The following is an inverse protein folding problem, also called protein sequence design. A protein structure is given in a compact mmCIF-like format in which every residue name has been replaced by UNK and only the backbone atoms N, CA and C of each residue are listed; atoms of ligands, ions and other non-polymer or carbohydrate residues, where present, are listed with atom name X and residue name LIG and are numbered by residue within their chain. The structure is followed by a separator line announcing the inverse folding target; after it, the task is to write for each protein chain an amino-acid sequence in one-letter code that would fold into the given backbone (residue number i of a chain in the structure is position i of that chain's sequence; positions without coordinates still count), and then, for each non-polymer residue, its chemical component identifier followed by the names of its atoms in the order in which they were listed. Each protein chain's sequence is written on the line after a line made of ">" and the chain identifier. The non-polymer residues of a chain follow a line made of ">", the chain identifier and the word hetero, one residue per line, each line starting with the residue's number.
data_IF_454544239016
#
_entry.id   IF_454544239016
#
_cell.length_a   1.000
_cell.length_b   1.000
_cell.length_c   1.000
_cell.angle_alpha   90.00
_cell.angle_beta   90.00
_cell.angle_gamma   90.00
#
_symmetry.space_group_name_H-M   'P 1'
#
loop_
_entity.id
_entity.type
_entity.pdbx_description
1 polymer ?
#
# COMPACT_ATOMS: atom_id res chain seq x y z
N UNK A 1 32.68 7.11 2.26
CA UNK A 1 31.89 6.69 3.96
C UNK A 1 31.08 6.30 3.91
N UNK A 2 30.46 5.07 4.13
CA UNK A 2 29.21 4.90 3.90
C UNK A 2 28.76 5.16 5.59
N UNK A 3 27.77 5.75 5.90
CA UNK A 3 27.03 5.68 6.88
C UNK A 3 27.38 4.63 7.46
N UNK A 4 28.11 4.58 8.92
CA UNK A 4 28.01 3.48 9.52
C UNK A 4 26.70 2.90 9.73
N UNK A 5 26.73 1.39 10.12
CA UNK A 5 25.64 0.85 11.08
C UNK A 5 24.92 1.12 11.55
N UNK A 6 23.51 1.79 11.12
CA UNK A 6 22.73 2.67 12.38
C UNK A 6 22.18 1.72 13.09
N UNK A 7 22.34 0.75 14.51
CA UNK A 7 21.95 0.01 14.58
C UNK A 7 20.43 0.29 15.06
N UNK A 8 19.73 -0.37 14.11
CA UNK A 8 17.91 -0.55 14.24
C UNK A 8 17.47 -1.01 15.50
N UNK A 9 18.18 -1.78 16.12
CA UNK A 9 17.93 -2.14 17.78
C UNK A 9 18.11 -1.12 18.75
N UNK A 10 19.26 0.07 18.60
CA UNK A 10 19.46 0.99 19.31
C UNK A 10 18.56 2.12 18.53
N UNK A 11 18.16 2.08 17.91
CA UNK A 11 17.22 2.80 17.34
C UNK A 11 15.88 2.96 17.77
N UNK A 12 15.51 1.63 18.09
CA UNK A 12 13.74 0.85 18.14
C UNK A 12 14.01 1.32 19.71
N UNK A 13 15.19 1.22 20.54
CA UNK A 13 15.16 1.66 21.79
C UNK A 13 15.49 3.25 22.33
N UNK A 14 15.68 4.25 21.22
CA UNK A 14 15.25 5.68 21.49
C UNK A 14 14.01 5.86 20.84
N UNK A 15 13.42 5.53 20.15
CA UNK A 15 11.98 5.48 19.45
C UNK A 15 11.12 4.38 18.93
N UNK A 16 10.30 4.32 19.94
CA UNK A 16 10.01 2.43 20.01
C UNK A 16 8.55 2.70 19.29
N UNK A 17 8.04 3.00 18.57
CA UNK A 17 7.30 3.65 17.78
C UNK A 17 7.59 2.27 16.86
N UNK A 18 9.02 3.00 15.98
CA UNK A 18 9.78 2.00 15.34
C UNK A 18 9.85 0.18 15.61
N UNK A 19 9.18 -0.11 16.86
CA UNK A 19 8.92 -1.73 17.05
C UNK A 19 7.61 -1.79 16.60
N UNK A 20 7.00 -1.35 16.32
CA UNK A 20 5.48 -1.25 15.31
C UNK A 20 5.57 -1.58 14.23
N UNK A 21 6.78 -0.84 13.48
CA UNK A 21 7.19 -0.81 12.54
C UNK A 21 7.81 -2.06 11.57
N UNK A 22 8.94 -2.69 12.88
CA UNK A 22 9.76 -4.11 12.70
C UNK A 22 8.41 -4.57 12.50
N UNK A 23 7.46 -4.96 13.33
CA UNK A 23 6.68 -5.86 12.69
C UNK A 23 5.79 -5.67 12.06
N UNK A 24 5.04 -5.24 11.60
CA UNK A 24 4.14 -4.85 10.33
C UNK A 24 5.28 -5.36 9.21
N UNK A 25 6.35 -5.05 8.80
CA UNK A 25 7.92 -5.26 8.25
C UNK A 25 7.59 -7.13 7.96
N UNK A 26 8.03 -7.51 9.89
CA UNK A 26 8.13 -9.15 9.47
C UNK A 26 6.44 -9.69 8.91
N UNK A 27 5.14 -9.36 9.12
CA UNK A 27 4.21 -9.93 8.23
C UNK A 27 4.06 -9.49 7.06
N UNK A 28 4.52 -8.62 6.24
CA UNK A 28 4.83 -8.82 5.09
C UNK A 28 4.80 -9.96 3.98
N UNK A 29 5.91 -10.71 4.40
CA UNK A 29 6.07 -12.41 4.05
C UNK A 29 4.61 -13.03 4.31
N UNK A 30 3.93 -13.15 5.08
CA UNK A 30 2.60 -13.73 4.77
C UNK A 30 1.21 -13.43 4.53
N UNK A 31 1.42 -12.04 3.33
CA UNK A 31 0.72 -11.64 2.65
C UNK A 31 0.27 -12.76 1.48
N UNK A 32 -0.64 -13.01 0.83
CA UNK A 32 -1.14 -13.41 0.11
C UNK A 32 -1.03 -12.55 -1.38
N UNK A 33 0.16 -12.42 -1.80
CA UNK A 33 0.19 -11.06 -2.40
C UNK A 33 -0.29 -11.58 -3.55
N UNK A 34 -1.36 -11.01 -4.67
CA UNK A 34 -1.94 -11.66 -5.86
C UNK A 34 -2.47 -12.78 -6.03
N UNK A 35 -2.65 -13.18 -5.08
CA UNK A 35 -3.27 -14.91 -5.36
C UNK A 35 -4.60 -14.62 -5.62
N UNK A 36 -5.38 -13.58 -5.63
CA UNK A 36 -6.55 -13.81 -6.10
C UNK A 36 -6.95 -12.91 -7.27
N UNK A 37 -6.47 -12.34 -8.02
CA UNK A 37 -5.93 -11.50 -9.16
C UNK A 37 -7.13 -12.13 -10.01
N UNK A 38 -8.32 -11.27 -10.74
CA UNK A 38 -9.25 -11.34 -11.40
C UNK A 38 -10.33 -12.55 -10.84
N UNK A 39 -10.83 -12.79 -9.64
CA UNK A 39 -11.81 -13.12 -9.33
C UNK A 39 -12.62 -12.47 -8.33
N UNK A 40 -13.92 -13.03 -8.56
CA UNK A 40 -14.77 -11.84 -7.98
C UNK A 40 -14.90 -11.61 -6.64
N UNK A 41 -14.82 -10.36 -6.67
CA UNK A 41 -14.95 -9.87 -5.15
C UNK A 41 -16.19 -10.66 -4.29
N UNK A 42 -15.31 -10.58 -2.71
CA UNK A 42 -16.59 -11.71 -1.64
C UNK A 42 -17.40 -10.25 -1.34
N UNK A 43 -18.84 -10.50 -1.00
CA UNK A 43 -19.40 -9.37 0.04
C UNK A 43 -18.36 -8.41 0.84
N UNK A 44 -17.65 -9.25 1.96
CA UNK A 44 -16.16 -8.53 2.57
C UNK A 44 -15.36 -7.16 2.23
N UNK A 45 -14.94 -8.24 0.38
CA UNK A 45 -13.71 -7.02 -0.21
C UNK A 45 -14.56 -6.64 -0.69
N UNK A 46 -15.51 -6.56 -1.59
CA UNK A 46 -16.36 -5.18 -1.88
C UNK A 46 -16.84 -4.08 -0.71
N UNK A 47 -17.11 -4.58 0.28
CA UNK A 47 -17.49 -3.37 1.59
C UNK A 47 -16.13 -2.97 2.00
N UNK A 48 -15.19 -3.59 1.88
CA UNK A 48 -13.93 -2.72 2.60
C UNK A 48 -13.40 -2.04 1.22
N UNK A 49 -13.28 -2.19 -0.48
CA UNK A 49 -13.54 -1.10 -1.40
C UNK A 49 -14.09 -0.01 -1.12
N UNK A 50 -15.74 0.05 -0.66
CA UNK A 50 -16.21 0.96 -0.58
C UNK A 50 -16.06 1.84 0.56
N UNK A 51 -15.62 1.27 1.65
CA UNK A 51 -14.90 1.85 2.77
C UNK A 51 -14.01 3.11 2.44
N UNK A 52 -12.89 2.08 1.63
CA UNK A 52 -11.86 2.77 0.94
C UNK A 52 -11.95 4.47 0.26
N UNK A 53 -13.02 3.99 -0.81
CA UNK A 53 -13.56 5.29 -1.43
C UNK A 53 -14.51 5.86 -0.79
N UNK A 54 -15.27 5.64 0.36
CA UNK A 54 -16.03 6.64 1.35
C UNK A 54 -14.74 7.46 2.02
N UNK A 55 -13.27 7.02 2.43
CA UNK A 55 -12.42 7.12 3.14
C UNK A 55 -11.98 8.58 2.24
N UNK A 56 -11.87 8.15 1.24
CA UNK A 56 -11.24 8.89 -0.11
C UNK A 56 -11.41 10.03 -0.35
N UNK A 57 -13.38 9.76 0.08
CA UNK A 57 -13.86 10.80 -0.23
C UNK A 57 -14.46 10.57 -1.67
N UNK A 58 -14.62 10.00 -2.75
CA UNK A 58 -15.47 9.46 -3.25
C UNK A 58 -16.25 8.30 -3.20
N UNK A 59 -17.63 8.32 -2.23
CA UNK A 59 -18.81 7.50 -2.49
C UNK A 59 -19.34 7.39 -3.33
N UNK A 60 -19.99 6.10 -3.72
CA UNK A 60 -20.58 6.05 -4.47
C UNK A 60 -19.97 5.48 -6.14
N UNK A 61 -18.38 5.86 -6.08
CA UNK A 61 -17.72 4.97 -7.18
C UNK A 61 -17.89 3.55 -6.84
N UNK A 62 -18.03 2.99 -8.80
CA UNK A 62 -18.11 1.84 -8.75
C UNK A 62 -16.97 1.08 -8.65
N UNK A 63 -17.14 -0.11 -7.93
CA UNK A 63 -16.03 -1.03 -8.01
C UNK A 63 -16.13 -2.05 -9.03
N UNK A 64 -15.13 -2.03 -9.52
CA UNK A 64 -14.97 -3.10 -10.91
C UNK A 64 -13.64 -3.40 -10.91
N UNK A 65 -13.93 -5.00 -11.29
CA UNK A 65 -13.17 -6.22 -11.25
C UNK A 65 -12.80 -6.45 -12.92
N UNK A 66 -11.54 -6.10 -12.95
CA UNK A 66 -10.73 -6.59 -14.12
C UNK A 66 -10.37 -8.11 -13.81
N UNK A 67 -10.93 -8.90 -15.04
CA UNK A 67 -10.73 -10.29 -15.06
C UNK A 67 -9.52 -10.82 -15.51
N UNK A 68 -8.83 -9.94 -16.64
CA UNK A 68 -7.33 -10.21 -16.99
C UNK A 68 -6.70 -9.37 -16.81
N UNK A 69 -5.11 -9.93 -16.64
CA UNK A 69 -3.94 -9.11 -16.70
C UNK A 69 -4.30 -7.65 -17.68
N UNK A 70 -4.52 -8.42 -19.36
CA UNK A 70 -4.55 -7.36 -20.38
C UNK A 70 -5.21 -6.34 -20.10
N UNK A 71 -6.51 -6.35 -19.32
CA UNK A 71 -7.33 -5.25 -18.89
C UNK A 71 -6.69 -4.72 -17.69
N UNK A 72 -6.16 -4.66 -16.84
CA UNK A 72 -5.12 -4.41 -15.55
C UNK A 72 -4.12 -3.72 -16.05
N UNK A 73 -3.44 -4.20 -17.22
CA UNK A 73 -1.90 -3.05 -17.89
C UNK A 73 -3.01 -2.12 -18.50
N UNK A 74 -3.71 -1.94 -19.08
CA UNK A 74 -4.47 -1.07 -19.59
C UNK A 74 -5.19 -0.27 -19.15
N UNK A 75 -5.89 -0.48 -17.62
CA UNK A 75 -6.06 0.55 -16.77
C UNK A 75 -4.91 0.88 -15.82
N UNK A 76 -3.60 0.78 -15.93
CA UNK A 76 -2.42 0.93 -15.14
C UNK A 76 -2.25 2.30 -15.78
N UNK A 77 -2.02 2.13 -17.41
CA UNK A 77 -1.59 3.15 -18.66
C UNK A 77 -2.52 4.02 -18.42
N UNK A 78 -3.91 4.36 -18.12
CA UNK A 78 -4.61 5.17 -18.03
C UNK A 78 -4.43 5.97 -16.82
N UNK A 79 -3.53 5.55 -16.03
CA UNK A 79 -3.67 6.60 -14.95
C UNK A 79 -3.22 7.63 -14.86
N UNK A 80 -4.26 8.55 -14.07
CA UNK A 80 -4.02 10.03 -14.05
C UNK A 80 -3.30 10.78 -12.86
N UNK A 81 -2.17 11.09 -12.87
CA UNK A 81 -1.62 11.43 -12.02
C UNK A 81 -1.70 13.06 -11.35
N UNK A 82 -2.66 13.50 -12.29
CA UNK A 82 -3.80 14.69 -11.65
C UNK A 82 -5.06 14.71 -11.61
N UNK A 83 -5.40 13.13 -11.52
CA UNK A 83 -7.01 13.03 -11.03
C UNK A 83 -7.36 13.01 -9.91
N UNK A 84 -8.38 13.53 -9.50
CA UNK A 84 -8.88 14.20 -8.09
C UNK A 84 -8.36 12.80 -6.59
N UNK A 85 -8.81 11.49 -7.35
CA UNK A 85 -8.14 10.88 -6.55
C UNK A 85 -7.07 10.64 -5.87
N UNK A 86 -6.05 10.96 -6.79
CA UNK A 86 -4.65 10.73 -6.57
C UNK A 86 -4.62 11.99 -5.61
N UNK A 87 -4.57 13.01 -6.16
CA UNK A 87 -4.87 14.48 -5.41
C UNK A 87 -4.82 14.06 -3.95
N UNK A 88 -6.53 13.15 -3.90
CA UNK A 88 -6.53 13.29 -2.18
C UNK A 88 -5.58 12.25 -1.51
N UNK A 89 -5.40 11.22 -1.96
CA UNK A 89 -4.37 10.43 -1.80
C UNK A 89 -2.61 11.17 -1.21
N UNK A 90 -2.26 12.16 -2.00
CA UNK A 90 -1.14 12.72 -1.90
C UNK A 90 -1.41 13.38 -1.05
N UNK A 91 -2.75 14.40 -0.52
CA UNK A 91 -2.95 14.95 0.14
C UNK A 91 -3.00 14.80 1.92
N UNK A 92 -3.74 13.09 1.73
CA UNK A 92 -3.41 12.16 2.90
C UNK A 92 -2.33 11.61 3.53
N UNK A 93 -1.35 12.23 2.53
CA UNK A 93 0.20 11.56 2.57
C UNK A 93 1.03 12.44 3.19
N UNK A 94 0.83 13.93 2.52
CA UNK A 94 1.31 14.99 3.31
C UNK A 94 0.56 15.16 4.86
N UNK A 95 -0.54 14.88 5.14
CA UNK A 95 -0.88 15.00 6.65
C UNK A 95 -0.30 14.11 7.22
N UNK A 96 -0.04 12.63 6.65
CA UNK A 96 0.88 11.88 8.28
C UNK A 96 1.59 11.83 8.18
N UNK A 97 2.23 12.24 7.19
CA UNK A 97 4.15 12.21 7.13
C UNK A 97 4.23 13.59 8.25
N UNK A 98 3.35 15.11 8.14
CA UNK A 98 3.35 15.97 9.12
C UNK A 98 3.19 15.24 10.47
N UNK A 99 2.15 14.61 10.90
CA UNK A 99 2.38 14.11 12.09
C UNK A 99 3.11 13.19 12.55
N UNK A 100 3.72 12.45 12.04
CA UNK A 100 4.72 11.38 12.06
C UNK A 100 6.12 12.22 12.13
N UNK A 101 6.13 13.17 11.92
CA UNK A 101 7.23 13.99 11.99
C UNK A 101 7.26 15.45 12.94
N UNK A 102 6.16 15.06 13.97
CA UNK A 102 5.70 15.38 15.25
C UNK A 102 6.45 14.56 16.57
N UNK A 103 6.44 13.14 16.35
CA UNK A 103 7.01 12.31 17.02
C UNK A 103 8.54 11.69 16.86
N UNK A 104 9.03 11.74 15.48
CA UNK A 104 10.25 11.37 15.29
C UNK A 104 11.29 11.69 14.06
N UNK A 105 12.43 12.23 14.68
CA UNK A 105 13.43 12.67 13.29
C UNK A 105 13.10 12.20 12.30
N UNK A 106 13.23 13.37 10.79
CA UNK A 106 13.38 12.61 9.44
C UNK A 106 14.36 11.68 9.36
N UNK A 107 15.20 11.68 9.91
CA UNK A 107 15.79 10.51 9.59
C UNK A 107 15.57 8.94 10.00
N UNK A 108 14.88 9.13 11.17
CA UNK A 108 14.40 7.53 11.81
C UNK A 108 13.05 7.49 11.15
N UNK A 109 12.61 8.46 10.21
CA UNK A 109 10.85 8.37 9.63
C UNK A 109 11.32 7.27 8.52
N UNK A 110 12.78 8.23 7.51
CA UNK A 110 13.41 7.65 6.25
C UNK A 110 13.74 6.13 6.56
N UNK A 111 14.82 5.98 7.70
CA UNK A 111 14.88 4.41 7.69
C UNK A 111 13.93 3.72 7.91
N UNK A 112 12.98 3.72 9.05
CA UNK A 112 11.65 3.09 9.11
C UNK A 112 10.95 2.65 7.81
N UNK A 113 10.83 4.01 7.22
CA UNK A 113 10.00 3.08 6.16
C UNK A 113 10.99 2.97 5.20
N UNK A 114 11.91 3.18 4.67
CA UNK A 114 12.83 2.27 3.87
C UNK A 114 12.97 0.72 3.94
N UNK A 115 13.01 0.45 5.57
CA UNK A 115 13.37 -0.67 5.95
C UNK A 115 11.04 -1.71 5.47
N UNK A 116 10.69 -1.07 5.76
CA UNK A 116 9.36 -1.67 5.21
C UNK A 116 9.39 -1.47 3.84
N UNK A 117 9.27 -0.91 3.01
CA UNK A 117 9.79 -0.80 1.39
C UNK A 117 10.27 -1.71 0.78
N UNK A 118 12.00 -2.28 1.75
CA UNK A 118 12.59 -2.92 0.79
C UNK A 118 12.20 -4.43 1.24
N UNK A 119 11.73 -4.62 2.40
CA UNK A 119 10.87 -5.95 2.86
C UNK A 119 9.44 -6.39 1.84
N UNK A 120 8.92 -5.29 1.81
CA UNK A 120 7.25 -4.89 1.17
C UNK A 120 7.75 -5.78 -0.32
N UNK A 121 9.20 -4.59 -0.93
CA UNK A 121 9.56 -5.30 -2.65
C UNK A 121 10.16 -6.69 -2.86
N UNK A 122 10.70 -7.23 -1.35
CA UNK A 122 11.06 -8.51 -1.65
C UNK A 122 10.05 -9.28 -1.70
N UNK A 123 8.89 -9.35 -0.57
CA UNK A 123 7.62 -10.17 -0.68
C UNK A 123 7.20 -10.19 -1.64
N UNK A 124 6.59 -9.33 -2.37
CA UNK A 124 5.95 -9.00 -3.53
C UNK A 124 6.54 -9.18 -4.74
N UNK A 125 7.93 -9.28 -5.20
CA UNK A 125 8.50 -9.64 -5.85
C UNK A 125 8.81 -11.24 -5.96
N UNK A 126 9.10 -11.54 -5.20
CA UNK A 126 9.07 -13.01 -5.18
C UNK A 126 7.32 -14.06 -5.12
N UNK A 127 6.44 -13.12 -4.91
CA UNK A 127 4.98 -13.72 -4.53
C UNK A 127 4.27 -13.30 -6.46
N UNK A 128 4.68 -11.99 -7.20
CA UNK A 128 4.75 -12.43 -8.28
C UNK A 128 5.30 -13.21 -9.37
N UNK A 129 6.84 -13.50 -9.07
CA UNK A 129 6.93 -14.57 -9.71
C UNK A 129 5.97 -15.94 -9.61
N UNK A 130 5.70 -16.29 -8.75
CA UNK A 130 5.13 -17.02 -9.11
C UNK A 130 3.60 -17.12 -9.70
N UNK A 131 2.95 -16.08 -9.33
CA UNK A 131 1.38 -15.60 -9.92
C UNK A 131 2.51 -15.24 -11.58
N UNK A 132 2.90 -14.70 -11.90
CA UNK A 132 3.53 -14.27 -13.46
C UNK A 132 3.65 -15.50 -14.34
N UNK A 133 4.19 -16.73 -13.67
CA UNK A 133 3.42 -17.95 -14.61
C UNK A 133 2.14 -18.73 -14.74
N UNK A 134 1.22 -18.26 -13.87
CA UNK A 134 0.01 -18.44 -14.02
C UNK A 134 -0.89 -17.56 -14.58
N UNK A 135 -0.58 -16.68 -15.42
CA UNK A 135 -1.34 -15.31 -15.73
C UNK A 135 -0.36 -15.36 -17.45
N UNK A 136 0.28 -15.58 -17.60
CA UNK A 136 1.24 -15.41 -18.67
C UNK A 136 1.76 -14.05 -18.80
N UNK A 137 2.28 -13.48 -17.73
CA UNK A 137 2.67 -11.94 -17.54
C UNK A 137 4.25 -11.95 -18.18
N UNK A 138 3.94 -11.12 -19.60
CA UNK A 138 4.98 -11.12 -20.45
C UNK A 138 5.63 -9.68 -20.48
N UNK A 139 4.93 -8.76 -19.65
CA UNK A 139 5.10 -7.23 -19.82
C UNK A 139 5.77 -7.05 -18.36
N UNK A 140 7.24 -6.34 -18.23
CA UNK A 140 7.95 -6.18 -17.54
C UNK A 140 7.53 -4.87 -16.91
N UNK A 141 6.71 -3.84 -17.61
CA UNK A 141 6.44 -2.73 -17.29
C UNK A 141 5.54 -2.23 -16.54
N UNK A 142 3.96 -3.51 -16.74
CA UNK A 142 2.77 -3.33 -15.95
C UNK A 142 3.26 -4.44 -14.29
N UNK A 143 4.27 -5.22 -14.52
CA UNK A 143 5.11 -5.93 -13.71
C UNK A 143 5.62 -5.12 -12.89
N UNK A 144 6.34 -4.13 -12.94
CA UNK A 144 6.81 -3.17 -12.17
C UNK A 144 5.92 -2.48 -11.79
N UNK A 145 5.08 -1.91 -12.59
CA UNK A 145 3.49 -0.76 -11.61
C UNK A 145 3.05 -1.63 -10.49
N UNK A 146 2.78 -2.82 -11.20
CA UNK A 146 2.23 -3.87 -9.48
C UNK A 146 3.28 -3.81 -8.59
N UNK A 147 4.23 -3.98 -8.87
CA UNK A 147 4.97 -4.17 -7.42
C UNK A 147 5.48 -2.79 -7.09
N UNK A 148 5.43 -1.85 -7.84
CA UNK A 148 5.56 0.14 -7.66
C UNK A 148 3.86 0.07 -6.84
N UNK A 149 2.91 -0.36 -7.33
CA UNK A 149 1.64 0.29 -6.12
C UNK A 149 1.69 -0.56 -4.94
N UNK A 150 1.89 -1.92 -5.09
CA UNK A 150 2.10 -2.68 -3.73
C UNK A 150 3.08 -2.18 -2.51
N UNK A 151 4.13 -2.06 -3.17
CA UNK A 151 5.05 -1.00 -2.12
C UNK A 151 4.43 0.09 -1.56
N UNK A 152 4.27 1.48 -2.49
CA UNK A 152 3.61 2.61 -1.94
C UNK A 152 2.42 2.70 -1.09
N UNK A 153 1.60 1.66 -1.52
CA UNK A 153 0.18 0.99 -0.86
C UNK A 153 1.14 0.47 0.97
N UNK A 154 2.11 0.03 1.03
CA UNK A 154 2.65 -0.69 2.20
C UNK A 154 3.31 0.31 2.90
N UNK A 155 4.03 1.53 2.29
CA UNK A 155 4.80 2.65 2.90
C UNK A 155 3.60 3.57 3.45
N UNK A 156 2.25 3.61 2.73
CA UNK A 156 1.47 4.37 3.14
C UNK A 156 0.70 3.77 4.68
N UNK A 157 0.70 2.58 4.16
CA UNK A 157 -0.25 2.04 5.69
C UNK A 157 0.63 1.91 7.16
N UNK A 158 2.01 2.00 6.85
CA UNK A 158 3.17 2.11 7.69
C UNK A 158 3.22 3.52 8.27
N UNK A 159 3.43 4.59 7.36
CA UNK A 159 2.83 5.89 7.73
C UNK A 159 2.37 6.04 8.88
N UNK A 160 0.45 5.37 8.37
CA UNK A 160 -0.61 5.92 9.20
C UNK A 160 -0.05 4.94 10.66
N UNK A 161 0.40 3.82 11.01
CA UNK A 161 0.90 3.43 12.12
C UNK A 161 1.95 4.72 12.96
N UNK A 162 2.54 4.97 11.96
CA UNK A 162 3.62 6.25 12.49
C UNK A 162 2.39 7.13 13.44
N UNK A 163 2.32 7.67 12.37
CA UNK A 163 1.29 9.03 12.50
C UNK A 163 0.30 8.72 13.64
N UNK A 164 -0.32 7.22 14.22
CA UNK A 164 -0.89 6.87 14.71
C UNK A 164 -0.40 7.19 16.56
N UNK A 165 0.63 6.69 16.47
CA UNK A 165 1.62 6.54 17.45
C UNK A 165 1.76 7.99 18.43
N UNK A 166 1.47 9.15 17.54
CA UNK A 166 1.14 10.36 18.64
C UNK A 166 -0.38 11.49 18.23
N UNK A 167 -0.85 10.64 17.49
CA UNK A 167 -2.31 11.31 17.52
C UNK A 167 -3.33 9.90 17.61
N UNK A 168 -3.64 10.41 19.07
CA UNK A 168 -4.75 9.16 19.81
C UNK A 168 -6.09 9.34 19.13
N UNK A 169 -6.26 10.03 18.60
CA UNK A 169 -7.69 10.30 17.49
C UNK A 169 -7.79 9.34 16.32
N UNK A 170 -6.78 8.94 15.72
CA UNK A 170 -6.28 8.37 14.73
C UNK A 170 -6.26 6.78 14.62
N UNK A 171 -7.75 6.44 14.17
CA UNK A 171 -7.54 4.90 14.07
C UNK A 171 -6.73 4.60 12.91
N UNK A 172 -5.40 3.44 13.37
CA UNK A 172 -4.61 3.13 12.15
C UNK A 172 -5.60 2.50 10.86
N UNK A 173 -6.65 1.27 11.69
CA UNK A 173 -7.08 0.61 11.19
C UNK A 173 -8.46 1.08 9.96
N UNK A 174 -9.22 2.07 10.81
CA UNK A 174 -9.68 2.46 9.12
C UNK A 174 -9.49 3.61 8.94
N UNK A 175 -8.24 3.84 8.54
CA UNK A 175 -7.68 5.30 7.37
C UNK A 175 -7.76 4.44 6.45
N UNK A 176 -7.67 4.99 4.96
CA UNK A 176 -7.92 5.10 3.97
C UNK A 176 -6.79 3.81 3.23
N UNK A 177 -5.43 4.10 3.58
CA UNK A 177 -4.31 3.43 3.40
C UNK A 177 -4.31 2.38 4.10
N UNK A 178 -4.73 1.96 5.10
CA UNK A 178 -4.83 0.87 5.96
C UNK A 178 -5.64 -0.10 5.05
N UNK A 179 -7.07 0.83 4.63
CA UNK A 179 -8.32 0.01 3.94
C UNK A 179 -7.62 -0.65 2.39
N UNK A 180 -6.70 0.22 2.11
CA UNK A 180 -6.32 0.18 0.48
C UNK A 180 -5.12 -1.26 0.85
N UNK A 181 -4.33 -1.43 2.07
CA UNK A 181 -3.41 -2.01 1.56
C UNK A 181 -4.26 -3.16 2.36
N UNK A 182 -5.48 -3.40 2.99
CA UNK A 182 -5.95 -4.89 3.34
C UNK A 182 -6.65 -5.42 1.90
N UNK A 183 -6.73 -5.02 1.26
CA UNK A 183 -7.10 -5.39 -0.39
C UNK A 183 -5.63 -5.99 -0.55
N UNK A 184 -4.68 -5.93 -0.66
CA UNK A 184 -3.53 -6.85 -1.01
C UNK A 184 -3.37 -7.69 0.44
N UNK A 185 -3.78 -7.92 1.87
CA UNK A 185 -3.95 -8.76 2.24
C UNK A 185 -5.34 -9.95 1.83
N UNK A 186 -5.76 -9.57 0.71
CA UNK A 186 -6.99 -10.29 0.34
C UNK A 186 -6.53 -10.71 -1.01
N UNK A 187 -5.31 -10.86 -1.37
CA UNK A 187 -4.71 -11.05 -2.84
C UNK A 187 -5.21 -10.09 -3.40
N UNK A 188 -5.17 -9.39 -3.95
CA UNK A 188 -6.13 -8.18 -4.53
C UNK A 188 -5.27 -6.85 -5.21
N UNK A 189 -4.84 -6.75 -6.21
CA UNK A 189 -4.20 -5.51 -6.39
C UNK A 189 -5.13 -4.26 -6.68
N UNK A 190 -5.37 -3.17 -6.02
CA UNK A 190 -6.15 -2.29 -6.15
C UNK A 190 -5.67 -1.08 -6.93
N UNK A 191 -5.82 -1.08 -8.33
CA UNK A 191 -4.77 -0.79 -9.22
C UNK A 191 -5.18 0.84 -9.66
N UNK A 192 -6.51 1.27 -9.60
CA UNK A 192 -6.94 2.80 -9.89
C UNK A 192 -8.37 3.27 -9.56
N UNK A 193 -8.63 4.37 -9.20
CA UNK A 193 -9.37 4.92 -9.59
C UNK A 193 -9.72 5.68 -11.28
N UNK A 194 -10.11 5.47 -11.86
CA UNK A 194 -10.39 5.91 -13.29
C UNK A 194 -12.02 6.56 -13.69
N UNK A 195 -12.19 7.15 -14.02
CA UNK A 195 -13.27 8.26 -14.23
C UNK A 195 -13.90 7.88 -12.77
N UNK A 196 -15.35 7.36 -13.65
CA UNK A 196 -16.18 6.65 -11.68
C UNK A 196 -16.29 4.99 -11.53
N UNK A 197 -14.65 4.67 -11.88
CA UNK A 197 -14.63 3.20 -11.61
C UNK A 197 -13.07 3.16 -10.33
N UNK A 198 -13.43 2.32 -9.25
CA UNK A 198 -12.36 2.04 -8.67
C UNK A 198 -11.80 0.45 -9.62
N UNK A 199 -10.56 0.10 -9.72
CA UNK A 199 -10.23 -0.84 -10.60
C UNK A 199 -9.50 -1.58 -9.78
N UNK A 200 -9.96 -2.64 -9.49
CA UNK A 200 -9.56 -3.91 -8.54
C UNK A 200 -8.96 -5.45 -9.32
N UNK A 201 -7.96 -5.50 -9.63
CA UNK A 201 -7.39 -7.14 -10.41
C UNK A 201 -7.43 -8.15 -9.24
#
# INVERSE_FOLDING_TARGET
>A
MYPDDIDLEQLEREVPVLSRLRRFADGLELIPWFSRLGEPLSRSTRQLADDYLDRLGFPGTEVAVLPSWDEAAAASETFDWSSPAWEAEELARADLTGRALEAISEEALQLGLSVVSDKAGHAVKSALLDTAALWDMVDEEVHNLSVGSAVQTTHNAALTLLAAAVDPDLDPADHLFALKFRLFEQGRWPVSVIGSSFNIF
#
